data_IF_453325922286
#
_entry.id   IF_453325922286
#
_cell.length_a   1.000
_cell.length_b   1.000
_cell.length_c   1.000
_cell.angle_alpha   90.00
_cell.angle_beta   90.00
_cell.angle_gamma   90.00
#
_symmetry.space_group_name_H-M   'P 1'
#
loop_
_entity.id
_entity.type
_entity.pdbx_description
1 polymer ?
#
# COMPACT_ATOMS: atom_id res chain seq x y z
N UNK A 1 -35.88 4.90 -20.72
CA UNK A 1 -34.28 5.12 -20.87
C UNK A 1 -33.46 4.67 -19.30
N UNK A 2 -33.68 3.59 -18.80
CA UNK A 2 -32.46 3.36 -17.32
C UNK A 2 -31.57 4.27 -17.60
N UNK A 3 -31.60 5.28 -16.81
CA UNK A 3 -30.19 5.63 -16.25
C UNK A 3 -29.18 4.78 -15.63
N UNK A 4 -27.79 4.29 -16.47
CA UNK A 4 -27.22 3.62 -16.03
C UNK A 4 -26.44 4.39 -14.74
N UNK A 5 -26.51 3.87 -13.25
CA UNK A 5 -25.82 4.44 -12.25
C UNK A 5 -24.74 3.56 -12.97
N UNK A 6 -23.70 4.88 -13.11
CA UNK A 6 -22.26 4.33 -13.00
C UNK A 6 -22.35 4.25 -11.51
N UNK A 7 -21.82 2.51 -11.33
CA UNK A 7 -20.98 2.05 -9.94
C UNK A 7 -20.20 2.39 -9.25
N UNK A 8 -20.48 3.91 -8.60
CA UNK A 8 -19.21 4.54 -7.99
C UNK A 8 -18.22 3.54 -7.52
N UNK A 9 -16.82 3.76 -8.02
CA UNK A 9 -15.42 3.28 -7.24
C UNK A 9 -15.48 2.69 -5.83
N UNK A 10 -14.84 1.99 -5.47
CA UNK A 10 -14.87 1.33 -3.74
C UNK A 10 -13.64 0.96 -3.83
N UNK A 11 -13.04 0.96 -2.43
CA UNK A 11 -11.80 -0.01 -1.98
C UNK A 11 -12.19 -1.54 -1.34
N UNK A 12 -13.26 -1.74 -1.83
CA UNK A 12 -13.53 -3.05 -2.12
C UNK A 12 -13.55 -3.89 -3.33
N UNK A 13 -13.23 -2.57 -4.24
CA UNK A 13 -13.41 -2.92 -5.82
C UNK A 13 -11.76 -3.69 -5.92
N UNK A 14 -11.61 -4.66 -6.97
CA UNK A 14 -10.08 -4.50 -7.41
C UNK A 14 -9.57 -3.34 -8.27
N UNK A 15 -8.17 -2.96 -7.16
CA UNK A 15 -7.01 -2.35 -7.91
C UNK A 15 -6.72 -2.55 -8.82
N UNK A 16 -6.67 -1.63 -10.22
CA UNK A 16 -6.01 -2.36 -11.45
C UNK A 16 -4.69 -1.69 -10.88
N UNK A 17 -3.67 -2.40 -10.94
CA UNK A 17 -2.20 -2.29 -11.09
C UNK A 17 -1.00 -2.48 -12.01
N UNK A 18 -1.97 -3.16 -13.24
CA UNK A 18 -0.88 -2.73 -14.51
C UNK A 18 -0.98 -4.43 -15.00
N UNK A 19 -0.76 -4.53 -16.04
CA UNK A 19 -0.54 -5.42 -17.04
C UNK A 19 0.58 -6.70 -16.79
N UNK A 20 0.25 -7.80 -17.02
CA UNK A 20 0.98 -9.05 -17.04
C UNK A 20 1.78 -9.45 -18.83
N UNK A 21 2.83 -10.05 -18.39
CA UNK A 21 3.37 -10.52 -20.06
C UNK A 21 2.76 -11.14 -21.50
N UNK A 22 1.44 -11.50 -21.09
CA UNK A 22 0.45 -11.61 -22.33
C UNK A 22 -0.39 -10.48 -22.42
N UNK A 23 -0.31 -9.45 -21.78
CA UNK A 23 -1.21 -8.13 -21.32
C UNK A 23 -2.18 -8.31 -20.65
N UNK A 24 -2.52 -9.09 -19.96
CA UNK A 24 -4.11 -9.28 -19.30
C UNK A 24 -3.27 -8.32 -18.05
N UNK A 25 -4.62 -7.76 -17.97
CA UNK A 25 -4.66 -7.07 -16.54
C UNK A 25 -4.49 -7.65 -15.07
N UNK A 26 -3.73 -6.79 -14.21
CA UNK A 26 -3.10 -7.20 -12.66
C UNK A 26 -3.87 -6.62 -11.99
N UNK A 27 -4.70 -7.55 -11.04
CA UNK A 27 -5.56 -6.72 -9.99
C UNK A 27 -5.59 -6.89 -8.64
N UNK A 28 -5.29 -6.47 -7.43
CA UNK A 28 -5.18 -6.37 -6.53
C UNK A 28 -6.60 -6.26 -6.02
N UNK A 29 -6.67 -6.66 -4.97
CA UNK A 29 -8.11 -6.71 -3.91
C UNK A 29 -7.37 -6.31 -2.17
N UNK A 30 -7.11 -5.38 -1.67
CA UNK A 30 -6.24 -4.93 -0.72
C UNK A 30 -6.84 -5.24 0.48
N UNK A 31 -8.53 -4.97 0.34
CA UNK A 31 -9.23 -4.94 1.67
C UNK A 31 -8.96 -6.74 2.63
N UNK A 32 -8.68 -6.48 4.05
CA UNK A 32 -8.12 -7.89 4.74
C UNK A 32 -7.05 -8.31 4.21
N UNK A 33 -6.05 -7.61 3.08
CA UNK A 33 -4.68 -7.81 2.91
C UNK A 33 -3.84 -6.75 2.97
N UNK A 34 -2.14 -6.83 3.49
CA UNK A 34 -1.51 -5.94 3.36
C UNK A 34 -0.50 -6.27 1.78
N UNK A 35 0.36 -5.25 1.20
CA UNK A 35 0.98 -5.07 0.24
C UNK A 35 2.59 -4.98 0.62
N UNK A 36 3.23 -5.73 0.44
CA UNK A 36 4.96 -5.35 0.38
C UNK A 36 5.51 -5.22 -1.03
N UNK A 37 5.93 -4.04 -1.30
CA UNK A 37 6.91 -3.44 -2.29
C UNK A 37 8.13 -3.00 -2.28
N UNK A 38 8.58 -3.46 -2.67
CA UNK A 38 10.30 -3.60 -2.55
C UNK A 38 10.99 -3.34 -3.94
N UNK A 39 12.37 -2.91 -3.98
CA UNK A 39 13.30 -2.66 -5.19
C UNK A 39 14.18 -1.43 -4.92
N UNK A 40 15.35 -1.36 -5.59
CA UNK A 40 15.82 -0.43 -5.97
C UNK A 40 15.39 1.44 -6.35
N UNK A 41 16.26 2.27 -6.05
CA UNK A 41 15.64 3.43 -6.67
C UNK A 41 15.36 3.55 -7.91
N UNK A 42 14.54 4.21 -8.74
CA UNK A 42 13.75 4.30 -10.10
C UNK A 42 12.95 2.76 -10.57
N UNK A 43 13.37 1.82 -9.56
CA UNK A 43 12.85 0.54 -10.13
C UNK A 43 11.10 0.36 -10.96
N UNK A 44 10.43 1.51 -10.21
CA UNK A 44 8.75 1.68 -10.26
C UNK A 44 8.02 1.38 -8.62
N UNK A 45 8.86 1.69 -7.57
CA UNK A 45 8.03 1.39 -6.65
C UNK A 45 6.91 2.56 -6.43
N UNK A 46 7.58 3.85 -6.72
CA UNK A 46 6.42 4.86 -6.95
C UNK A 46 5.61 5.01 -7.24
N UNK A 47 5.30 4.40 -8.66
CA UNK A 47 4.60 3.91 -9.60
C UNK A 47 3.22 3.03 -9.23
N UNK A 48 3.71 2.10 -8.53
CA UNK A 48 2.73 0.91 -7.78
C UNK A 48 2.12 1.46 -6.72
N UNK A 49 2.75 2.49 -5.83
CA UNK A 49 2.06 3.25 -4.65
C UNK A 49 1.07 4.38 -5.06
N UNK A 50 1.34 4.81 -6.32
CA UNK A 50 0.35 5.68 -7.00
C UNK A 50 -0.83 5.39 -7.45
N UNK A 51 -0.32 3.98 -7.95
CA UNK A 51 -1.70 3.85 -8.18
C UNK A 51 -3.06 3.00 -7.69
N UNK A 52 -1.96 2.30 -6.16
CA UNK A 52 -2.77 1.99 -5.19
C UNK A 52 -3.45 3.32 -4.37
N UNK A 53 -2.86 4.25 -4.52
CA UNK A 53 -3.31 5.45 -3.01
C UNK A 53 -4.17 6.23 -4.51
N UNK A 54 -4.35 6.07 -5.91
CA UNK A 54 -4.91 7.07 -6.75
C UNK A 54 -6.78 6.41 -6.63
N UNK A 55 -6.47 4.70 -6.37
CA UNK A 55 -7.75 4.05 -6.41
C UNK A 55 -8.47 4.62 -5.18
N UNK A 56 -7.59 4.53 -4.06
CA UNK A 56 -8.61 4.62 -2.61
C UNK A 56 -8.94 6.31 -2.57
N UNK A 57 -8.18 7.30 -3.34
CA UNK A 57 -8.99 8.59 -3.32
C UNK A 57 -9.55 8.77 -4.27
N UNK A 58 -10.07 8.00 -5.43
CA UNK A 58 -11.24 8.05 -6.26
C UNK A 58 -12.45 7.16 -5.22
N UNK A 59 -12.16 5.73 -5.04
CA UNK A 59 -13.29 5.16 -4.34
C UNK A 59 -14.03 6.30 -3.19
N UNK A 60 -13.28 7.02 -2.27
CA UNK A 60 -14.01 7.84 -1.53
C UNK A 60 -14.41 7.14 -0.14
N UNK A 61 -14.60 5.92 -0.31
CA UNK A 61 -14.88 5.22 1.04
C UNK A 61 -13.76 4.53 1.82
N UNK A 62 -12.18 5.28 1.10
CA UNK A 62 -11.18 4.79 2.68
C UNK A 62 -10.64 6.07 3.00
N UNK A 63 -10.39 5.93 4.59
CA UNK A 63 -9.50 7.10 4.56
C UNK A 63 -8.04 6.60 4.78
N UNK A 64 -7.45 8.00 4.15
CA UNK A 64 -6.08 7.65 4.13
C UNK A 64 -5.54 8.09 4.48
N UNK A 65 -4.28 7.26 5.09
CA UNK A 65 -3.37 7.82 5.95
C UNK A 65 -1.86 7.55 5.47
N UNK A 66 -0.63 8.68 4.95
CA UNK A 66 0.35 8.65 4.11
C UNK A 66 1.60 8.47 5.57
N UNK A 67 2.75 8.07 5.37
CA UNK A 67 3.94 8.15 5.44
C UNK A 67 5.07 7.90 4.73
N UNK A 68 5.47 9.57 4.34
CA UNK A 68 6.54 10.44 3.48
C UNK A 68 8.12 10.61 4.46
N UNK A 69 9.09 10.19 5.03
CA UNK A 69 9.94 10.69 5.87
C UNK A 69 10.77 11.59 4.79
N UNK A 70 10.81 12.09 3.00
CA UNK A 70 11.44 12.28 2.39
C UNK A 70 10.53 13.85 1.51
N UNK A 71 8.39 13.68 1.90
CA UNK A 71 7.68 14.46 1.68
C UNK A 71 8.00 14.87 -0.11
N UNK A 72 8.35 13.74 -0.46
CA UNK A 72 8.33 13.75 -2.04
C UNK A 72 7.57 12.65 -2.68
N UNK A 73 7.98 11.33 -2.53
CA UNK A 73 6.85 10.69 -3.24
C UNK A 73 5.44 10.34 -3.44
N UNK A 74 5.25 11.02 -2.04
CA UNK A 74 3.57 10.71 -1.57
C UNK A 74 2.74 12.23 -1.29
N UNK A 75 3.92 13.43 -1.14
CA UNK A 75 3.62 14.61 -1.01
C UNK A 75 2.54 15.21 -1.85
N UNK A 76 2.02 14.53 -3.08
CA UNK A 76 1.15 15.49 -3.84
C UNK A 76 -0.21 14.83 -3.88
N UNK A 77 -0.26 13.66 -2.86
CA UNK A 77 -1.33 13.09 -2.03
C UNK A 77 -1.88 13.74 -0.57
N UNK A 78 -1.19 14.69 -0.48
CA UNK A 78 -0.97 15.25 0.89
C UNK A 78 -2.24 15.74 1.51
N UNK A 79 -3.27 16.71 0.58
CA UNK A 79 -4.22 16.92 0.50
C UNK A 79 -5.54 15.94 0.42
N UNK A 80 -5.58 15.04 0.32
CA UNK A 80 -6.33 13.79 -0.21
C UNK A 80 -6.31 12.50 1.07
N UNK A 81 -4.92 13.02 2.14
CA UNK A 81 -4.68 12.46 3.41
C UNK A 81 -5.72 12.52 4.54
N UNK A 82 -5.98 12.25 5.47
CA UNK A 82 -6.37 12.42 6.57
C UNK A 82 -5.31 12.44 7.64
N UNK A 83 -3.82 11.54 7.29
CA UNK A 83 -2.95 12.15 8.52
C UNK A 83 -1.90 11.79 7.55
N UNK A 84 -0.80 12.96 7.49
CA UNK A 84 0.16 12.76 6.83
C UNK A 84 1.73 12.98 7.39
N UNK A 85 2.14 12.00 7.90
CA UNK A 85 3.35 11.80 8.63
C UNK A 85 4.75 12.31 7.50
N UNK A 86 5.54 13.28 7.73
CA UNK A 86 6.46 14.11 7.78
C UNK A 86 7.73 12.73 8.29
N UNK A 87 8.94 13.35 8.65
CA UNK A 87 10.18 12.74 8.62
C UNK A 87 10.49 12.24 10.45
N UNK A 88 9.34 12.95 11.18
CA UNK A 88 9.00 12.98 12.59
C UNK A 88 9.05 10.91 12.59
N UNK A 89 9.70 10.25 13.45
CA UNK A 89 9.30 9.33 13.81
C UNK A 89 8.86 9.35 14.85
N UNK A 90 8.54 10.14 15.83
CA UNK A 90 7.46 10.25 17.08
C UNK A 90 6.40 10.57 16.97
N UNK A 91 6.02 10.95 15.34
CA UNK A 91 4.62 11.49 14.99
C UNK A 91 4.31 10.05 14.72
N UNK A 92 4.90 9.21 13.78
CA UNK A 92 4.67 8.27 13.18
C UNK A 92 4.11 7.27 14.02
N UNK A 93 5.02 7.22 15.35
CA UNK A 93 4.62 6.27 16.68
C UNK A 93 3.33 6.50 16.99
N UNK A 94 2.85 8.22 17.58
CA UNK A 94 1.67 8.64 18.17
C UNK A 94 0.26 8.02 17.09
N UNK A 95 0.48 8.13 15.20
CA UNK A 95 -0.46 7.44 14.65
C UNK A 95 -0.86 6.14 14.61
N UNK A 96 0.28 5.34 14.50
CA UNK A 96 0.72 3.99 14.75
C UNK A 96 -0.22 3.50 16.28
N UNK A 97 0.24 4.21 17.11
CA UNK A 97 -0.97 4.24 18.51
C UNK A 97 -2.20 4.55 18.68
N UNK A 98 -2.35 5.89 17.78
CA UNK A 98 -3.96 6.17 17.14
C UNK A 98 -4.67 4.98 16.73
N UNK A 99 -4.17 4.69 15.34
CA UNK A 99 -4.45 3.31 14.27
C UNK A 99 -4.75 1.99 15.60
N UNK A 100 -3.88 2.13 16.49
CA UNK A 100 -3.82 0.52 17.53
C UNK A 100 -4.94 0.99 18.05
N UNK A 101 -5.90 1.55 18.47
CA UNK A 101 -6.69 2.32 19.77
C UNK A 101 -8.32 2.06 18.52
N UNK A 102 -7.72 2.28 17.61
CA UNK A 102 -9.14 2.22 16.40
C UNK A 102 -9.34 0.99 16.35
N UNK A 103 -8.62 0.03 16.10
CA UNK A 103 -8.82 -1.30 15.77
C UNK A 103 -9.33 -2.14 16.72
N UNK A 104 -8.81 -1.62 18.50
CA UNK A 104 -9.12 -2.11 19.11
C UNK A 104 -10.86 -1.80 19.81
N UNK A 105 -10.82 -0.69 19.49
CA UNK A 105 -12.68 -0.47 19.54
C UNK A 105 -13.41 -0.69 18.10
N UNK A 106 -12.42 -1.05 16.94
CA UNK A 106 -13.58 -1.92 16.02
C UNK A 106 -13.77 -3.28 16.45
N UNK A 107 -12.86 -3.67 17.20
CA UNK A 107 -12.55 -5.20 17.54
C UNK A 107 -14.19 -5.26 18.58
N UNK A 108 -14.21 -4.01 19.80
CA UNK A 108 -15.24 -4.49 20.51
C UNK A 108 -16.29 -4.08 19.84
N UNK A 109 -16.90 -3.40 18.53
CA UNK A 109 -18.12 -3.31 17.71
C UNK A 109 -18.17 -4.34 17.19
N UNK A 110 -17.29 -5.13 16.56
CA UNK A 110 -17.19 -6.38 16.10
C UNK A 110 -17.98 -7.83 16.76
N UNK A 111 -17.40 -7.51 18.14
CA UNK A 111 -18.04 -8.59 19.17
C UNK A 111 -19.35 -8.54 19.67
N UNK A 112 -19.61 -6.89 19.66
CA UNK A 112 -20.99 -6.80 19.99
C UNK A 112 -21.86 -7.00 19.04
N UNK A 113 -21.70 -6.73 17.65
CA UNK A 113 -22.36 -7.43 16.45
C UNK A 113 -22.26 -9.06 15.82
N UNK A 114 -21.53 -9.65 16.88
CA UNK A 114 -21.16 -10.99 16.58
C UNK A 114 -20.82 -10.88 14.93
N UNK A 115 -20.09 -10.54 14.52
CA UNK A 115 -19.31 -10.29 13.26
C UNK A 115 -17.65 -11.11 13.35
N UNK A 116 -17.27 -11.02 12.33
CA UNK A 116 -15.80 -11.59 11.93
C UNK A 116 -14.97 -10.73 11.77
N UNK A 117 -15.36 -9.66 10.87
CA UNK A 117 -14.64 -8.57 9.91
C UNK A 117 -15.33 -7.66 9.61
N UNK A 118 -15.07 -6.36 9.45
CA UNK A 118 -15.79 -5.35 9.06
C UNK A 118 -15.92 -5.25 7.68
N UNK A 119 -17.01 -5.04 6.87
CA UNK A 119 -17.54 -4.94 5.26
C UNK A 119 -18.37 -4.14 5.06
N UNK A 120 -18.55 -3.86 3.44
CA UNK A 120 -19.15 -2.86 3.20
C UNK A 120 -20.08 -2.60 3.40
N UNK A 121 -20.50 -1.42 3.49
CA UNK A 121 -22.23 -0.93 4.28
C UNK A 121 -22.28 -1.24 5.70
N UNK A 122 -21.65 -1.57 6.41
CA UNK A 122 -21.54 -1.92 8.01
C UNK A 122 -21.34 -0.84 8.76
N UNK A 123 -21.13 1.14 7.74
CA UNK A 123 -20.93 2.26 8.37
C UNK A 123 -19.42 2.27 8.69
N UNK A 124 -18.68 0.78 8.58
CA UNK A 124 -16.99 1.45 9.17
C UNK A 124 -16.08 2.10 7.75
N UNK A 125 -15.46 2.66 7.30
CA UNK A 125 -14.59 3.17 6.34
C UNK A 125 -13.18 2.30 6.48
N UNK A 126 -12.72 1.43 5.12
CA UNK A 126 -11.62 0.86 5.47
C UNK A 126 -10.11 2.43 5.95
N UNK A 127 -9.36 1.70 6.43
CA UNK A 127 -8.32 3.02 6.54
C UNK A 127 -6.47 2.20 6.20
N UNK A 128 -6.47 2.86 5.01
CA UNK A 128 -5.58 2.88 4.31
C UNK A 128 -3.71 3.57 5.18
N UNK A 129 -3.31 2.55 5.25
CA UNK A 129 -1.75 3.20 6.13
C UNK A 129 -0.66 3.03 4.83
N UNK A 130 -0.14 3.80 3.91
CA UNK A 130 0.76 3.99 2.90
C UNK A 130 2.17 4.60 3.72
N UNK A 131 3.25 3.79 3.36
CA UNK A 131 4.61 3.76 3.88
C UNK A 131 5.37 3.88 3.17
N UNK A 132 6.31 4.96 2.04
CA UNK A 132 7.10 5.21 1.23
C UNK A 132 8.47 4.16 1.19
N UNK A 133 8.89 4.94 2.82
CA UNK A 133 10.04 4.11 3.25
C UNK A 133 10.17 3.59 4.51
N UNK A 134 9.88 2.04 4.61
CA UNK A 134 10.22 1.49 5.74
C UNK A 134 11.48 1.40 6.58
N UNK A 135 12.32 1.65 5.88
CA UNK A 135 13.57 1.90 6.10
C UNK A 135 14.08 2.99 7.00
N UNK A 136 13.21 4.18 6.82
CA UNK A 136 13.78 5.26 6.86
C UNK A 136 12.94 5.18 8.54
N UNK A 137 12.07 5.08 8.68
CA UNK A 137 11.11 4.94 10.16
C UNK A 137 11.84 3.54 10.76
N UNK A 138 12.22 2.68 10.38
CA UNK A 138 12.62 1.20 10.72
C UNK A 138 14.09 1.08 10.96
N UNK A 139 15.02 2.19 10.70
CA UNK A 139 16.38 1.64 10.64
C UNK A 139 17.35 2.94 10.87
N UNK A 140 16.24 4.38 10.17
CA UNK A 140 17.64 5.14 9.88
C UNK A 140 17.08 6.83 10.46
N UNK A 141 15.54 6.83 11.57
CA UNK A 141 15.47 7.74 11.87
C UNK A 141 15.45 7.83 13.55
N UNK A 142 15.67 8.60 14.00
CA UNK A 142 15.58 8.92 15.52
C UNK A 142 16.65 8.15 16.09
N UNK A 143 16.63 7.62 17.62
CA UNK A 143 17.16 6.17 18.31
C UNK A 143 16.56 5.19 17.88
N UNK A 144 17.60 3.82 18.43
CA UNK A 144 17.49 2.49 18.30
C UNK A 144 15.84 2.12 19.00
N UNK A 145 15.64 2.51 20.32
CA UNK A 145 14.38 2.25 20.84
C UNK A 145 13.96 2.98 20.21
N UNK A 146 13.23 3.66 20.14
CA UNK A 146 12.36 4.42 19.25
C UNK A 146 11.95 4.20 17.99
N UNK A 147 13.24 3.56 16.96
CA UNK A 147 12.45 2.22 16.02
C UNK A 147 12.44 0.85 16.41
N UNK A 148 12.97 0.29 17.68
CA UNK A 148 12.07 -0.88 18.08
C UNK A 148 10.35 -0.38 17.90
N UNK A 149 9.90 0.52 19.03
CA UNK A 149 9.02 0.94 19.56
C UNK A 149 8.12 0.88 18.06
N UNK A 150 8.64 1.84 16.90
CA UNK A 150 7.73 2.30 15.70
C UNK A 150 7.71 0.50 15.41
N UNK A 151 8.58 -0.54 14.56
CA UNK A 151 8.60 -1.91 14.14
C UNK A 151 7.54 -2.47 14.92
N UNK A 152 7.24 -2.71 16.32
CA UNK A 152 6.62 -3.52 16.97
C UNK A 152 5.03 -2.85 16.70
N UNK A 153 4.80 -1.92 16.83
CA UNK A 153 3.41 -1.05 16.87
C UNK A 153 3.00 -1.43 15.32
N UNK A 154 3.93 -1.29 14.23
CA UNK A 154 3.65 -1.08 12.61
C UNK A 154 3.15 -3.04 12.25
N UNK A 155 4.46 -4.11 13.48
CA UNK A 155 3.57 -5.15 13.29
C UNK A 155 2.58 -5.91 13.61
N UNK A 156 2.09 -5.05 14.84
CA UNK A 156 0.98 -5.60 15.66
C UNK A 156 -0.36 -5.05 14.18
N UNK A 157 0.03 -3.48 14.03
CA UNK A 157 -1.23 -3.30 13.14
C UNK A 157 -0.70 -4.06 11.73
N UNK A 158 -0.13 -4.71 11.22
CA UNK A 158 0.08 -5.27 10.20
C UNK A 158 -0.61 -6.71 10.72
N UNK A 159 -0.20 -7.21 11.59
CA UNK A 159 -0.54 -9.07 12.14
C UNK A 159 -2.59 -8.86 12.00
N UNK A 160 -2.89 -8.01 13.07
CA UNK A 160 -4.45 -8.36 13.57
C UNK A 160 -4.98 -6.58 12.82
N UNK A 161 -4.83 -5.82 12.23
CA UNK A 161 -5.58 -4.85 10.94
C UNK A 161 -6.29 -5.59 9.96
N UNK A 162 -6.76 -6.96 9.65
CA UNK A 162 -6.90 -7.11 8.41
C UNK A 162 -8.22 -7.08 8.76
N UNK A 163 -8.83 -8.00 9.80
CA UNK A 163 -10.45 -7.76 10.42
C UNK A 163 -10.97 -6.98 10.60
N UNK A 164 -10.16 -5.49 10.96
CA UNK A 164 -10.64 -4.46 11.44
C UNK A 164 -10.55 -3.46 9.79
N UNK A 165 -10.47 -3.89 9.09
CA UNK A 165 -10.44 -3.46 7.68
C UNK A 165 -9.02 -2.22 7.69
N UNK A 166 -7.88 -2.38 8.43
CA UNK A 166 -7.11 -1.39 8.28
C UNK A 166 -5.91 -2.29 6.93
N UNK A 167 -5.79 -1.73 6.14
CA UNK A 167 -4.80 -1.92 4.87
C UNK A 167 -3.46 -1.55 4.97
N UNK A 168 -2.27 -2.28 5.08
CA UNK A 168 -0.82 -1.22 5.04
C UNK A 168 -0.21 -1.80 3.70
N UNK A 169 0.08 -0.74 3.27
CA UNK A 169 1.44 -0.93 1.88
C UNK A 169 2.26 -0.29 2.44
N UNK A 170 3.49 -0.92 2.62
CA UNK A 170 4.48 -0.92 3.01
C UNK A 170 5.62 -0.82 1.68
N UNK A 171 6.10 -0.10 1.53
CA UNK A 171 7.84 0.17 0.49
C UNK A 171 8.81 0.45 1.23
N UNK A 172 9.98 0.08 0.08
CA UNK A 172 11.16 0.14 0.66
C UNK A 172 12.10 -0.20 -0.42
N UNK A 173 13.41 0.79 -0.51
CA UNK A 173 14.37 0.52 -1.22
C UNK A 173 15.53 -0.57 -1.20
N UNK A 174 15.07 -0.81 0.15
CA UNK A 174 16.48 -1.49 0.55
C UNK A 174 15.91 -2.65 1.53
N UNK A 175 15.53 -3.49 0.43
CA UNK A 175 14.83 -5.07 1.18
C UNK A 175 16.31 -6.20 1.59
N UNK A 176 16.30 -5.88 3.04
CA UNK A 176 17.28 -6.43 3.81
C UNK A 176 16.67 -7.28 4.91
N UNK A 177 17.27 -7.98 5.43
CA UNK A 177 16.83 -8.90 6.76
C UNK A 177 16.71 -8.45 7.91
N UNK A 178 16.94 -6.93 8.41
CA UNK A 178 16.87 -6.10 9.61
C UNK A 178 16.10 -5.34 9.13
N UNK A 179 15.54 -5.17 8.01
CA UNK A 179 14.21 -4.15 7.78
C UNK A 179 12.92 -5.05 7.45
N UNK A 180 13.26 -6.23 7.17
CA UNK A 180 12.24 -6.94 6.26
C UNK A 180 12.74 -8.59 7.02
N UNK A 181 12.43 -8.53 8.69
CA UNK A 181 12.63 -9.84 8.87
C UNK A 181 11.56 -10.85 8.41
N UNK A 182 11.66 -11.72 8.51
CA UNK A 182 10.57 -13.11 7.47
C UNK A 182 9.88 -13.04 8.59
N UNK A 183 9.15 -12.75 9.72
CA UNK A 183 8.42 -12.60 10.37
C UNK A 183 7.27 -11.46 10.33
N UNK A 184 8.04 -10.43 9.70
CA UNK A 184 7.26 -9.02 9.55
C UNK A 184 6.57 -10.04 7.64
N UNK A 185 7.20 -9.90 6.65
CA UNK A 185 7.38 -10.47 5.47
C UNK A 185 6.23 -10.80 5.56
N UNK A 186 5.92 -12.26 6.08
CA UNK A 186 4.73 -13.84 6.07
C UNK A 186 3.70 -12.69 6.59
N UNK A 187 3.24 -11.37 7.06
CA UNK A 187 1.83 -11.33 7.33
C UNK A 187 1.52 -10.30 5.68
N UNK A 188 2.40 -10.01 4.69
CA UNK A 188 2.20 -9.39 3.69
C UNK A 188 1.69 -10.75 2.77
N UNK A 189 0.20 -10.33 2.56
CA UNK A 189 -0.70 -11.16 1.38
C UNK A 189 -0.25 -10.75 -0.22
N UNK A 190 0.21 -9.52 -0.13
CA UNK A 190 0.75 -9.26 -1.57
C UNK A 190 2.20 -9.12 -0.74
N UNK A 191 3.03 -9.48 -2.16
CA UNK A 191 4.38 -8.75 -2.10
C UNK A 191 5.19 -8.79 -3.90
N UNK A 192 5.27 -7.53 -3.89
CA UNK A 192 5.72 -7.05 -5.03
C UNK A 192 7.46 -6.49 -5.09
N UNK A 193 8.36 -7.23 -6.02
CA UNK A 193 9.30 -6.92 -5.73
C UNK A 193 10.14 -7.17 -7.27
N UNK A 194 10.06 -5.34 -7.60
CA UNK A 194 11.11 -4.52 -8.81
C UNK A 194 12.26 -4.92 -8.57
N UNK A 195 13.28 -4.83 -9.22
CA UNK A 195 14.30 -4.83 -9.70
C UNK A 195 15.43 -4.69 -8.38
N UNK A 196 16.25 -5.54 -7.88
CA UNK A 196 16.13 -5.68 -6.64
C UNK A 196 18.32 -5.87 -7.08
N UNK A 197 19.33 -5.64 -6.15
CA UNK A 197 20.71 -5.66 -6.86
C UNK A 197 21.27 -7.01 -6.47
N UNK A 198 20.48 -8.07 -5.94
CA UNK A 198 20.64 -9.51 -5.60
C UNK A 198 19.78 -10.58 -5.34
N UNK A 199 19.42 -11.51 -5.95
CA UNK A 199 19.11 -12.52 -5.64
C UNK A 199 18.55 -12.76 -4.32
N UNK A 200 19.53 -12.49 -2.81
CA UNK A 200 19.05 -12.45 -1.61
C UNK A 200 18.50 -11.03 -1.51
N UNK A 201 18.44 -10.19 -1.95
CA UNK A 201 17.58 -9.29 -2.00
C UNK A 201 15.63 -9.34 -2.44
N UNK A 202 16.30 -10.44 -3.65
CA UNK A 202 14.91 -11.00 -4.38
C UNK A 202 13.93 -11.70 -2.83
N UNK A 203 14.41 -12.61 -2.96
CA UNK A 203 13.96 -13.71 -1.71
C UNK A 203 13.41 -12.80 -0.64
N UNK A 204 14.75 -12.13 0.03
CA UNK A 204 13.68 -11.10 0.98
C UNK A 204 12.29 -10.81 1.22
N UNK A 205 12.26 -10.31 -0.31
CA UNK A 205 10.54 -9.72 -0.75
C UNK A 205 9.78 -10.81 -0.63
N UNK A 206 10.18 -11.51 -1.75
CA UNK A 206 9.30 -12.63 -2.40
C UNK A 206 9.04 -14.05 -1.30
N UNK A 207 10.15 -14.28 -0.82
CA UNK A 207 10.09 -15.42 -0.17
C UNK A 207 11.54 -16.51 -0.39
N UNK A 208 12.16 -16.93 0.92
CA UNK A 208 13.39 -17.81 0.13
C UNK A 208 13.03 -19.14 -0.63
N UNK A 209 13.60 -19.06 -1.86
CA UNK A 209 13.93 -20.62 -2.71
C UNK A 209 13.34 -20.17 -4.19
N UNK A 210 12.21 -18.99 -4.15
CA UNK A 210 11.50 -18.38 -5.49
C UNK A 210 13.01 -18.02 -6.16
N UNK A 211 14.28 -17.15 -6.47
CA UNK A 211 15.09 -17.20 -7.19
C UNK A 211 15.55 -18.75 -7.95
N UNK A 212 15.39 -19.84 -7.37
CA UNK A 212 16.24 -21.32 -7.65
C UNK A 212 14.75 -21.65 -8.61
N UNK A 213 13.94 -21.36 -8.46
CA UNK A 213 12.25 -21.99 -9.36
C UNK A 213 12.44 -20.91 -10.20
N UNK A 214 13.44 -19.99 -10.79
CA UNK A 214 13.61 -19.12 -12.23
C UNK A 214 13.00 -17.93 -11.38
N UNK A 215 12.28 -17.06 -10.49
CA UNK A 215 11.65 -15.83 -10.01
C UNK A 215 12.45 -15.01 -8.72
N UNK A 216 13.19 -14.19 -9.61
CA UNK A 216 14.48 -13.50 -9.26
C UNK A 216 14.28 -12.02 -9.91
N UNK A 217 14.31 -11.07 -8.95
CA UNK A 217 14.07 -10.10 -9.54
C UNK A 217 15.22 -9.12 -9.87
N UNK A 218 16.20 -10.05 -9.29
CA UNK A 218 17.95 -9.01 -9.85
C UNK A 218 17.80 -9.63 -11.16
N UNK A 219 17.13 -10.13 -11.92
CA UNK A 219 17.02 -10.68 -13.26
C UNK A 219 16.31 -9.52 -14.19
N UNK A 220 15.69 -8.63 -13.64
CA UNK A 220 14.47 -7.29 -14.47
C UNK A 220 16.07 -6.35 -15.08
N UNK A 221 15.49 -6.22 -15.81
CA UNK A 221 16.71 -5.45 -16.95
C UNK A 221 16.31 -3.77 -16.27
N UNK A 222 17.52 -3.30 -16.16
CA UNK A 222 17.29 -1.95 -15.28
C UNK A 222 16.68 -1.06 -16.34
N UNK A 223 16.87 -1.25 -17.60
CA UNK A 223 16.08 -0.50 -19.09
C UNK A 223 14.28 -0.84 -18.78
N UNK A 224 14.05 -1.42 -18.07
CA UNK A 224 12.42 -1.42 -17.85
C UNK A 224 12.31 -1.18 -16.38
N UNK A 225 11.77 -0.05 -15.97
CA UNK A 225 11.54 0.29 -14.97
C UNK A 225 9.92 -0.14 -15.15
N UNK A 226 9.09 -0.37 -13.55
CA UNK A 226 7.72 -0.76 -13.43
C UNK A 226 8.00 -2.33 -13.77
N UNK A 227 8.60 -2.78 -14.21
CA UNK A 227 8.32 -4.38 -14.21
C UNK A 227 8.58 -5.22 -12.81
N UNK A 228 8.03 -5.82 -12.42
CA UNK A 228 8.26 -6.82 -11.03
C UNK A 228 7.82 -7.97 -11.19
N UNK A 229 8.19 -8.63 -9.93
CA UNK A 229 7.64 -10.22 -9.66
C UNK A 229 6.49 -10.22 -8.87
N UNK A 230 5.31 -10.13 -8.72
CA UNK A 230 3.58 -9.91 -8.59
C UNK A 230 3.32 -11.46 -7.41
N UNK A 231 3.92 -11.14 -6.15
CA UNK A 231 3.50 -12.58 -5.48
C UNK A 231 2.17 -12.58 -4.69
N UNK A 232 1.07 -13.15 -4.85
CA UNK A 232 -0.51 -13.24 -3.97
C UNK A 232 -0.07 -14.24 -2.76
N UNK A 233 -0.95 -13.97 -1.76
CA UNK A 233 -0.89 -15.28 -1.04
C UNK A 233 -1.48 -16.75 -1.31
N UNK A 234 -0.48 -17.72 -1.43
CA UNK A 234 -0.45 -18.67 -1.24
C UNK A 234 -0.17 -19.19 -3.36
N UNK A 235 -0.15 -18.46 -4.19
CA UNK A 235 0.34 -18.40 -5.41
C UNK A 235 1.68 -18.13 -5.80
N UNK A 236 1.77 -17.88 -6.60
CA UNK A 236 2.79 -18.31 -7.76
C UNK A 236 3.82 -16.98 -8.38
N UNK A 237 4.71 -16.10 -7.91
CA UNK A 237 5.28 -14.64 -8.65
C UNK A 237 4.72 -14.77 -9.58
N UNK A 238 3.98 -13.95 -10.62
CA UNK A 238 3.75 -13.19 -11.55
C UNK A 238 5.06 -12.16 -12.28
N UNK A 239 5.08 -12.06 -13.27
CA UNK A 239 5.86 -11.26 -14.00
C UNK A 239 4.68 -10.55 -14.51
N UNK A 240 5.07 -9.06 -14.48
CA UNK A 240 4.12 -8.17 -14.43
C UNK A 240 4.69 -6.48 -14.54
N UNK A 241 4.31 -5.63 -15.39
CA UNK A 241 4.11 -4.21 -15.60
C UNK A 241 3.16 -3.02 -15.08
N UNK A 242 3.78 -2.80 -13.74
CA UNK A 242 2.94 -1.69 -13.17
C UNK A 242 2.51 -0.27 -14.52
N UNK A 243 1.03 -0.19 -14.08
CA UNK A 243 0.64 1.08 -14.78
C UNK A 243 1.13 2.40 -14.20
N UNK A 244 1.72 3.37 -14.67
CA UNK A 244 2.16 4.87 -14.25
C UNK A 244 1.39 6.12 -14.26
N UNK A 245 1.18 6.85 -13.78
CA UNK A 245 0.28 7.88 -13.33
C UNK A 245 1.90 9.08 -13.50
N UNK A 246 1.44 10.16 -14.07
CA UNK A 246 2.32 11.48 -14.25
C UNK A 246 1.90 12.12 -12.94
N UNK A 247 2.87 13.00 -12.47
CA UNK A 247 2.37 13.98 -11.48
C UNK A 247 1.33 15.15 -12.29
N UNK A 248 1.34 15.30 -13.52
CA UNK A 248 -0.55 15.97 -13.82
C UNK A 248 -0.96 15.22 -13.35
N UNK A 249 -1.09 13.67 -13.81
CA UNK A 249 -2.51 13.04 -14.06
C UNK A 249 -2.68 12.83 -11.95
N UNK A 250 -1.64 12.78 -11.23
CA UNK A 250 -1.76 12.34 -10.24
C UNK A 250 -2.46 14.09 -9.55
N UNK A 251 -2.01 15.03 -9.81
CA UNK A 251 -2.79 16.28 -9.23
C UNK A 251 -3.74 16.64 -9.40
N UNK A 252 -4.60 15.62 -10.94
CA UNK A 252 -5.58 15.85 -11.46
C UNK A 252 -6.80 15.38 -10.40
N UNK A 253 -6.18 13.86 -9.76
CA UNK A 253 -7.01 13.10 -9.59
C UNK A 253 -6.91 13.57 -7.81
N UNK A 254 -5.95 14.04 -7.40
CA UNK A 254 -6.13 14.63 -6.00
C UNK A 254 -6.35 16.10 -6.02
N UNK A 255 -7.02 16.88 -6.81
CA UNK A 255 -7.86 18.23 -6.97
C UNK A 255 -8.94 17.63 -7.36
N UNK A 256 -9.28 16.38 -7.97
CA UNK A 256 -10.72 15.99 -8.12
C UNK A 256 -11.64 15.93 -6.76
N UNK A 257 -12.83 16.34 -6.50
CA UNK A 257 -13.55 15.92 -5.44
C UNK A 257 -14.53 15.37 -5.87
N UNK A 258 -14.54 14.40 -5.09
CA UNK A 258 -15.36 13.66 -5.00
C UNK A 258 -16.90 14.12 -5.13
N UNK A 259 -18.28 14.35 -5.80
CA UNK A 259 -19.42 15.13 -4.61
C UNK A 259 -20.47 14.33 -4.19
N UNK A 260 -21.12 14.54 -3.12
CA UNK A 260 -21.80 13.54 -2.65
C UNK A 260 -22.42 12.83 -2.99
N UNK A 261 -22.90 13.07 -4.74
CA UNK A 261 -23.72 12.01 -5.22
C UNK A 261 -22.69 11.43 -6.16
N UNK A 262 -21.51 10.90 -6.37
CA UNK A 262 -21.17 10.13 -7.03
C UNK A 262 -20.93 10.64 -8.62
N UNK A 263 -21.32 12.39 -8.82
CA UNK A 263 -20.88 12.66 -9.87
C UNK A 263 -19.59 13.43 -10.26
N UNK A 264 -18.76 12.96 -10.97
CA UNK A 264 -17.62 13.91 -11.22
C UNK A 264 -18.16 15.18 -12.05
N UNK A 265 -17.56 16.32 -10.96
CA UNK A 265 -17.54 17.50 -11.24
C UNK A 265 -16.20 18.66 -11.73
N UNK A 266 -15.96 18.60 -13.14
CA UNK A 266 -14.68 19.13 -13.85
C UNK A 266 -14.83 20.79 -12.81
N UNK A 267 -13.61 20.74 -12.35
CA UNK A 267 -13.51 22.47 -11.44
C UNK A 267 -12.73 23.24 -12.58
N UNK A 268 -13.13 23.54 -13.36
CA UNK A 268 -12.31 24.41 -14.36
C UNK A 268 -13.60 25.62 -14.52
N UNK A 269 -13.33 26.55 -13.80
CA UNK A 269 -13.54 28.29 -13.62
C UNK A 269 -12.95 28.74 -12.86
N UNK A 270 -12.90 29.91 -13.51
CA UNK A 270 -12.15 31.31 -13.40
C UNK A 270 -10.30 31.44 -12.80
#
# INVERSE_FOLDING_TARGET
MRSRQTASLSIYDPIHLGIDEDARPVHLTLVYRNLLVAGEPGAGKSGALNDVVAHAVLAGDCRLWLMDGKRVELGLWRSRAEVFVGSSLDEAIERLRELQAEMDARYDQLDGWKLRKISRGDGHQPIMLVIDELAYFSATAGDKRTRETFSLLLRDVIARGRAAGIIVVAATQRPSADIIPTSLRDLFGYRLAFRCTTETSSDIVLGHGWHSRGFDASQIDPGTPGVGLLLAEGGIPRRMRCAYLSDIEIGRIAGHTAGPDGGVTDGSAA
#
